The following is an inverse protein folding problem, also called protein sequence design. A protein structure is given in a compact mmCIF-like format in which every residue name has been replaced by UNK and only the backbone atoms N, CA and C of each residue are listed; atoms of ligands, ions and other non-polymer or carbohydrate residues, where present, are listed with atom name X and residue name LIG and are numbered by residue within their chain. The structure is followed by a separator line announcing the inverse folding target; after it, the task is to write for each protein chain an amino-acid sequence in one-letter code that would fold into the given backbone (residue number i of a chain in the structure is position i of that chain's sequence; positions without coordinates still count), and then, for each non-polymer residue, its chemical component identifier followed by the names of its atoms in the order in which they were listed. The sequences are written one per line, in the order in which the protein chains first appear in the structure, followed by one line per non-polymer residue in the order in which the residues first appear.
data_IF_730061803800
#
_entry.id   IF_730061803800
#
_cell.length_a   1.000
_cell.length_b   1.000
_cell.length_c   1.000
_cell.angle_alpha   90.00
_cell.angle_beta   90.00
_cell.angle_gamma   90.00
#
_symmetry.space_group_name_H-M   'P 1'
#
loop_
_entity.id
_entity.type
_entity.pdbx_description
1 polymer ?
#
# COMPACT_ATOMS: atom_id res chain seq x y z
N UNK A 1 -20.65 8.04 -13.42
CA UNK A 1 -20.70 7.67 -12.42
C UNK A 1 -21.76 6.46 -12.49
N UNK A 2 -21.37 5.10 -12.97
CA UNK A 2 -22.43 3.93 -12.78
C UNK A 2 -23.05 3.71 -11.54
N UNK A 3 -24.24 3.23 -11.84
CA UNK A 3 -25.16 3.57 -10.23
C UNK A 3 -24.67 1.59 -9.91
N UNK A 4 -24.58 0.94 -9.17
CA UNK A 4 -24.39 -0.52 -8.69
C UNK A 4 -25.52 -0.90 -7.75
N UNK A 5 -26.51 -1.67 -7.46
CA UNK A 5 -27.33 -2.06 -6.74
C UNK A 5 -26.74 -3.14 -5.88
N UNK A 6 -26.84 -3.21 -4.37
CA UNK A 6 -26.64 -4.17 -3.53
C UNK A 6 -27.28 -4.56 -2.93
N UNK A 7 -27.33 -5.94 -2.06
CA UNK A 7 -28.10 -5.90 -0.86
C UNK A 7 -26.81 -6.70 -0.02
N UNK A 8 -26.83 -6.00 1.17
CA UNK A 8 -26.25 -6.50 2.38
C UNK A 8 -26.58 -7.15 3.40
N UNK A 9 -26.30 -8.30 3.87
CA UNK A 9 -26.73 -9.28 5.55
C UNK A 9 -26.38 -7.73 6.37
N UNK A 10 -28.00 -7.59 6.96
CA UNK A 10 -27.94 -6.59 8.26
C UNK A 10 -26.71 -6.54 8.86
N UNK A 11 -26.10 -7.20 9.36
CA UNK A 11 -25.25 -7.36 10.56
C UNK A 11 -24.48 -6.77 9.59
N UNK A 12 -23.49 -6.45 8.11
CA UNK A 12 -22.36 -6.02 7.22
C UNK A 12 -23.22 -4.71 7.07
N UNK A 13 -24.54 -4.57 7.14
CA UNK A 13 -24.76 -3.37 6.70
C UNK A 13 -24.75 -2.42 7.81
N UNK A 14 -24.91 -3.03 9.11
CA UNK A 14 -24.90 -2.15 10.39
C UNK A 14 -23.31 -1.95 10.52
N UNK A 15 -22.41 -2.84 10.08
CA UNK A 15 -21.07 -2.30 11.00
C UNK A 15 -20.40 -1.19 9.70
N UNK A 16 -20.73 -1.17 8.44
CA UNK A 16 -20.70 -0.37 7.48
C UNK A 16 -21.28 1.10 8.05
N UNK A 17 -22.09 0.79 8.23
CA UNK A 17 -23.31 2.11 8.88
C UNK A 17 -22.34 2.96 10.24
N UNK A 18 -21.81 2.41 11.01
CA UNK A 18 -21.40 3.01 12.64
C UNK A 18 -19.15 3.02 11.88
N UNK A 19 -18.85 2.65 10.42
CA UNK A 19 -17.36 2.74 10.38
C UNK A 19 -18.15 4.57 9.40
N UNK A 20 -18.48 4.03 8.88
CA UNK A 20 -19.09 5.62 7.66
C UNK A 20 -19.30 6.44 8.54
N UNK A 21 -20.35 6.22 9.86
CA UNK A 21 -20.25 7.29 10.81
C UNK A 21 -18.96 8.15 11.54
N UNK A 22 -18.27 6.93 12.05
CA UNK A 22 -16.93 6.97 12.76
C UNK A 22 -16.39 8.04 11.74
N UNK A 23 -15.77 7.45 10.44
CA UNK A 23 -15.05 8.78 9.42
C UNK A 23 -15.63 9.76 8.64
N UNK A 24 -17.40 9.98 9.77
CA UNK A 24 -17.68 11.38 9.21
C UNK A 24 -18.29 11.41 7.72
N UNK A 25 -18.30 10.59 6.79
CA UNK A 25 -18.67 10.31 5.18
C UNK A 25 -19.96 9.15 5.17
N UNK A 26 -20.48 9.41 4.01
CA UNK A 26 -21.61 8.19 3.47
C UNK A 26 -21.41 6.99 3.38
N UNK A 27 -22.55 6.40 3.30
CA UNK A 27 -22.06 5.12 3.38
C UNK A 27 -21.59 4.54 2.11
N UNK A 28 -22.21 5.16 1.23
CA UNK A 28 -21.90 4.92 -0.68
C UNK A 28 -20.06 5.54 -0.68
N UNK A 29 -19.66 6.52 -0.02
CA UNK A 29 -18.57 6.76 -0.11
C UNK A 29 -17.50 5.72 0.65
N UNK A 30 -17.83 5.41 1.67
CA UNK A 30 -17.29 4.24 2.32
C UNK A 30 -16.70 3.03 1.46
N UNK A 31 -18.14 2.59 1.13
CA UNK A 31 -18.10 1.34 0.14
C UNK A 31 -17.44 1.59 -1.06
N UNK A 32 -17.46 2.97 -1.68
CA UNK A 32 -16.80 3.04 -2.87
C UNK A 32 -14.96 2.98 -2.41
N UNK A 33 -14.47 3.77 -1.65
CA UNK A 33 -12.85 3.71 -0.88
C UNK A 33 -12.31 2.33 -0.61
N UNK A 34 -13.71 1.34 0.18
CA UNK A 34 -13.14 -0.11 0.69
C UNK A 34 -12.68 -0.67 -0.55
N UNK A 35 -14.15 -0.58 -1.56
CA UNK A 35 -13.65 -0.99 -2.78
C UNK A 35 -12.56 -1.04 -3.63
N UNK A 36 -12.04 0.13 -3.78
CA UNK A 36 -10.89 0.80 -4.21
C UNK A 36 -9.28 0.62 -3.74
N UNK A 37 -9.46 0.32 -2.27
CA UNK A 37 -8.53 -0.49 -1.67
C UNK A 37 -8.55 -1.44 -1.75
N UNK A 38 -9.46 -2.18 -1.84
CA UNK A 38 -9.21 -3.75 -1.99
C UNK A 38 -9.15 -4.15 -3.24
N UNK A 39 -9.52 -3.91 -4.55
CA UNK A 39 -8.73 -3.70 -6.04
C UNK A 39 -7.30 -3.58 -5.88
N UNK A 40 -6.87 -2.52 -5.55
CA UNK A 40 -5.59 -1.97 -5.64
C UNK A 40 -4.59 -2.41 -4.61
N UNK A 41 -5.04 -3.79 -3.81
CA UNK A 41 -4.19 -4.39 -2.94
C UNK A 41 -4.63 -5.69 -3.86
N UNK A 42 -5.16 -6.22 -4.60
CA UNK A 42 -5.55 -7.22 -5.08
C UNK A 42 -4.92 -7.05 -6.65
N UNK A 43 -4.49 -5.96 -7.19
CA UNK A 43 -4.08 -5.81 -8.89
C UNK A 43 -2.60 -5.44 -8.17
N UNK A 44 -2.35 -4.76 -6.57
CA UNK A 44 -0.64 -4.88 -6.89
C UNK A 44 0.06 -6.34 -6.35
N UNK A 45 -0.39 -7.06 -6.06
CA UNK A 45 0.12 -7.98 -5.97
C UNK A 45 0.47 -8.50 -7.39
N UNK A 46 -0.61 -9.04 -8.14
CA UNK A 46 -0.67 -9.17 -9.76
C UNK A 46 0.92 -8.30 -10.60
N UNK A 47 0.63 -7.06 -10.29
CA UNK A 47 1.83 -6.11 -10.97
C UNK A 47 3.31 -6.87 -10.48
N UNK A 48 3.39 -6.56 -9.19
CA UNK A 48 4.19 -6.99 -8.48
C UNK A 48 4.90 -8.49 -9.03
N UNK A 49 3.88 -9.94 -9.08
CA UNK A 49 4.60 -10.69 -9.34
C UNK A 49 5.14 -10.89 -10.84
N UNK A 50 4.54 -10.21 -11.64
CA UNK A 50 4.25 -9.83 -13.45
C UNK A 50 5.61 -8.91 -13.10
N UNK A 51 6.22 -8.35 -12.95
CA UNK A 51 7.35 -7.43 -12.66
C UNK A 51 8.65 -8.19 -12.22
N UNK A 52 8.02 -9.08 -11.74
CA UNK A 52 9.41 -10.28 -10.66
C UNK A 52 9.66 -10.85 -11.79
N UNK A 53 8.70 -11.61 -12.77
CA UNK A 53 9.10 -12.43 -13.81
C UNK A 53 10.25 -11.93 -14.79
N UNK A 54 10.32 -10.58 -14.79
CA UNK A 54 11.46 -10.11 -15.88
C UNK A 54 12.52 -9.57 -15.08
N UNK A 55 12.08 -9.70 -13.78
CA UNK A 55 13.21 -9.46 -13.03
C UNK A 55 14.79 -10.30 -13.50
N UNK A 56 16.01 -9.92 -13.20
CA UNK A 56 17.46 -10.69 -12.87
C UNK A 56 18.15 -10.45 -11.87
N UNK A 57 18.53 -11.16 -10.76
CA UNK A 57 19.41 -10.96 -9.97
C UNK A 57 20.36 -10.33 -10.61
N UNK A 58 21.12 -10.96 -11.38
CA UNK A 58 22.72 -11.04 -12.15
C UNK A 58 22.70 -9.34 -12.71
N UNK A 59 21.55 -9.10 -13.30
CA UNK A 59 21.54 -7.59 -13.89
C UNK A 59 21.17 -6.62 -13.01
N UNK A 60 20.32 -7.01 -11.72
CA UNK A 60 20.39 -5.51 -10.40
C UNK A 60 22.17 -5.77 -9.95
N UNK A 61 22.60 -7.15 -9.87
CA UNK A 61 24.31 -7.03 -9.33
C UNK A 61 24.83 -6.06 -10.10
N UNK A 62 24.65 -6.41 -11.43
CA UNK A 62 25.97 -5.47 -12.29
C UNK A 62 25.43 -4.18 -12.44
N UNK A 63 24.20 -3.74 -12.17
CA UNK A 63 23.86 -2.80 -12.13
C UNK A 63 24.48 -1.54 -10.62
N UNK A 64 24.46 -2.82 -9.58
CA UNK A 64 25.05 -2.26 -8.20
C UNK A 64 26.43 -1.93 -7.60
N UNK A 65 26.95 -2.95 -8.64
CA UNK A 65 28.50 -2.66 -8.93
C UNK A 65 28.98 -1.47 -9.92
N UNK A 66 28.29 -0.50 -10.40
CA UNK A 66 28.84 0.74 -11.11
C UNK A 66 28.40 1.78 -10.04
N UNK A 67 28.08 1.23 -8.69
CA UNK A 67 27.81 2.31 -7.57
C UNK A 67 29.50 2.31 -7.10
N UNK A 68 29.28 3.81 -7.11
CA UNK A 68 30.97 3.83 -6.56
C UNK A 68 31.00 3.61 -5.11
N UNK A 69 31.88 2.83 -4.46
CA UNK A 69 32.15 2.26 -3.33
C UNK A 69 32.78 3.62 -2.02
N UNK A 70 32.16 4.31 -1.67
CA UNK A 70 31.89 5.30 -0.71
C UNK A 70 31.17 5.63 0.02
N UNK A 71 31.73 6.44 1.38
CA UNK A 71 31.07 6.96 2.33
C UNK A 71 29.58 7.44 2.01
N UNK A 72 28.21 7.18 2.63
CA UNK A 72 27.39 8.19 2.19
C UNK A 72 27.58 9.22 2.00
N UNK A 73 26.79 10.10 1.75
CA UNK A 73 26.53 11.77 2.33
C UNK A 73 26.10 12.12 3.19
N UNK A 74 26.27 13.35 4.28
CA UNK A 74 25.96 13.26 6.00
C UNK A 74 24.39 13.18 5.70
N UNK A 75 24.02 13.88 4.27
CA UNK A 75 22.61 13.91 4.33
C UNK A 75 21.88 12.27 4.00
N UNK A 76 22.86 11.67 3.53
CA UNK A 76 21.81 10.20 3.48
C UNK A 76 22.53 9.11 4.29
N UNK A 77 23.54 9.27 5.43
CA UNK A 77 23.55 9.26 6.87
C UNK A 77 22.44 8.78 7.81
N UNK A 78 22.17 7.52 7.97
CA UNK A 78 21.15 7.07 8.69
C UNK A 78 20.86 8.21 10.23
N UNK A 79 20.22 8.88 10.78
CA UNK A 79 20.24 9.69 12.05
C UNK A 79 20.68 8.25 13.18
N UNK A 80 21.59 8.83 13.77
CA UNK A 80 22.54 7.99 14.92
C UNK A 80 21.02 7.82 15.94
N UNK A 81 20.80 6.65 16.24
CA UNK A 81 19.82 6.35 17.53
C UNK A 81 20.27 7.01 18.19
N UNK A 82 19.11 8.05 18.69
CA UNK A 82 19.72 8.51 19.88
C UNK A 82 19.14 7.41 20.98
N UNK A 83 20.26 6.88 21.48
CA UNK A 83 20.19 5.96 22.46
C UNK A 83 19.68 6.82 24.44
N UNK A 84 18.34 5.78 24.07
CA UNK A 84 17.94 5.89 25.82
C UNK A 84 16.40 5.17 25.91
N UNK A 85 16.68 4.02 26.09
CA UNK A 85 15.44 3.35 26.83
C UNK A 85 15.78 2.55 27.43
N UNK A 86 16.12 3.63 28.56
CA UNK A 86 16.25 2.76 30.10
C UNK A 86 15.06 2.08 30.68
#
# INVERSE_FOLDING_TARGET
MSTISLRLPESLHKRVRDLARKDDISINQFITTALAEKMTALLTGEYLEKRAKRGSRRKFERALAKVRNAEPDERDRPQAKVGRFG
#
